data_IF_123307614835
#
_entry.id   IF_123307614835
#
_cell.length_a   1.000
_cell.length_b   1.000
_cell.length_c   1.000
_cell.angle_alpha   90.00
_cell.angle_beta   90.00
_cell.angle_gamma   90.00
#
_symmetry.space_group_name_H-M   'P 1'
#
loop_
_entity.id
_entity.type
_entity.pdbx_description
1 polymer ?
#
# COMPACT_ATOMS: atom_id res chain seq x y z
N UNK A 1 -18.30 6.03 -13.98
CA UNK A 1 -17.42 7.04 -14.39
C UNK A 1 -17.52 8.06 -13.29
N UNK A 2 -16.80 8.81 -12.28
CA UNK A 2 -17.31 9.45 -11.21
C UNK A 2 -16.44 11.42 -11.59
N UNK A 3 -15.53 10.94 -12.79
CA UNK A 3 -15.18 12.25 -13.47
C UNK A 3 -15.66 12.64 -14.71
N UNK A 4 -16.31 13.17 -15.30
CA UNK A 4 -16.58 13.49 -17.06
C UNK A 4 -16.51 14.43 -17.40
N UNK A 5 -16.85 15.86 -16.49
CA UNK A 5 -16.56 17.04 -16.96
C UNK A 5 -15.51 18.30 -16.51
N UNK A 6 -15.76 18.68 -15.25
CA UNK A 6 -14.80 19.72 -14.48
C UNK A 6 -14.02 18.97 -13.02
N UNK A 7 -12.69 18.77 -13.20
CA UNK A 7 -12.16 18.49 -12.12
C UNK A 7 -12.57 19.67 -10.96
N UNK A 8 -12.99 20.55 -10.78
CA UNK A 8 -13.46 21.43 -9.61
C UNK A 8 -14.24 20.93 -9.26
N UNK A 9 -15.29 20.08 -9.82
CA UNK A 9 -16.74 19.61 -9.32
C UNK A 9 -16.05 18.67 -7.83
N UNK A 10 -14.90 18.27 -7.77
CA UNK A 10 -14.48 17.45 -6.87
C UNK A 10 -14.21 18.16 -5.60
N UNK A 11 -14.07 19.13 -5.59
CA UNK A 11 -13.86 20.31 -4.76
C UNK A 11 -15.28 20.87 -4.04
N UNK A 12 -16.54 20.55 -4.60
CA UNK A 12 -17.73 20.58 -4.04
C UNK A 12 -17.99 19.87 -2.97
N UNK A 13 -18.93 19.80 -2.15
CA UNK A 13 -19.43 19.09 -1.16
C UNK A 13 -19.67 17.87 -1.71
N UNK A 14 -19.44 17.09 -1.16
CA UNK A 14 -19.69 15.57 -1.58
C UNK A 14 -21.54 15.27 -1.18
N UNK A 15 -22.67 14.80 -2.09
CA UNK A 15 -23.84 14.65 -2.02
C UNK A 15 -24.14 13.24 -2.71
N UNK A 16 -24.67 12.45 -1.82
CA UNK A 16 -24.55 11.29 -1.94
C UNK A 16 -26.24 10.35 -2.18
N UNK A 17 -26.53 9.79 -3.01
CA UNK A 17 -28.02 9.09 -3.46
C UNK A 17 -27.81 7.81 -3.42
N UNK A 18 -28.41 6.93 -2.52
CA UNK A 18 -28.63 5.61 -2.75
C UNK A 18 -29.48 5.49 -4.10
N UNK A 19 -29.62 4.67 -4.94
CA UNK A 19 -30.46 4.12 -6.63
C UNK A 19 -31.73 3.33 -5.52
N UNK A 20 -32.93 4.32 -5.48
CA UNK A 20 -34.22 3.22 -5.10
C UNK A 20 -34.48 4.04 -3.61
N UNK A 21 -33.41 4.53 -3.11
CA UNK A 21 -33.71 5.31 -1.45
C UNK A 21 -34.25 6.22 -1.19
N UNK A 22 -35.29 6.57 -0.36
CA UNK A 22 -35.54 8.06 -0.33
C UNK A 22 -34.96 8.41 0.77
N UNK A 23 -33.58 9.84 0.40
CA UNK A 23 -33.09 10.25 1.38
C UNK A 23 -32.32 11.63 1.02
N UNK A 24 -32.32 12.27 2.37
CA UNK A 24 -31.44 13.84 1.67
C UNK A 24 -29.95 13.74 2.65
N UNK A 25 -29.33 13.66 1.95
CA UNK A 25 -27.88 13.60 2.66
C UNK A 25 -27.64 14.83 3.82
N UNK A 26 -27.89 14.45 4.73
CA UNK A 26 -27.60 15.44 6.06
C UNK A 26 -26.12 15.01 6.45
N UNK A 27 -25.01 13.95 5.79
CA UNK A 27 -23.74 13.22 6.15
C UNK A 27 -23.73 11.94 6.45
N UNK A 28 -25.52 12.05 6.99
CA UNK A 28 -25.45 10.58 7.34
C UNK A 28 -25.40 9.33 6.32
N UNK A 29 -25.49 9.49 4.79
CA UNK A 29 -25.68 8.93 3.91
C UNK A 29 -24.35 9.07 3.16
N UNK A 30 -24.10 9.62 3.11
CA UNK A 30 -21.89 10.15 2.73
C UNK A 30 -21.10 9.49 3.64
N UNK A 31 -21.50 9.14 4.88
CA UNK A 31 -20.71 8.23 5.59
C UNK A 31 -21.08 7.25 5.87
N UNK A 32 -22.31 6.57 5.44
CA UNK A 32 -22.43 5.03 5.29
C UNK A 32 -21.64 4.26 3.88
N UNK A 33 -21.99 5.82 2.62
CA UNK A 33 -21.24 5.30 1.51
C UNK A 33 -19.35 4.86 1.64
N UNK A 34 -18.93 5.69 2.50
CA UNK A 34 -17.48 5.84 2.98
C UNK A 34 -17.26 4.58 3.51
N UNK A 35 -18.30 4.13 4.37
CA UNK A 35 -17.92 3.25 5.13
C UNK A 35 -18.08 1.70 4.52
N UNK A 36 -19.28 1.41 3.27
CA UNK A 36 -18.82 0.36 2.31
C UNK A 36 -17.93 0.27 1.62
N UNK A 37 -17.32 1.56 1.29
CA UNK A 37 -16.25 1.56 0.12
C UNK A 37 -15.16 1.58 1.01
N UNK A 38 -14.67 1.68 1.74
CA UNK A 38 -13.49 1.08 3.05
C UNK A 38 -13.69 -0.35 2.87
N UNK A 39 -14.90 -0.75 3.59
CA UNK A 39 -15.18 -2.33 3.67
C UNK A 39 -14.78 -3.06 2.35
N UNK A 40 -15.74 -2.42 0.76
CA UNK A 40 -14.69 -3.27 -0.25
C UNK A 40 -13.40 -3.20 -0.38
N UNK A 41 -12.70 -2.25 0.07
CA UNK A 41 -11.29 -1.56 -0.55
C UNK A 41 -10.66 -2.78 0.25
N UNK A 42 -10.40 -3.14 1.58
CA UNK A 42 -10.01 -3.59 2.48
C UNK A 42 -10.58 -5.18 2.26
N UNK A 43 -11.07 -5.33 1.69
CA UNK A 43 -11.69 -7.15 1.42
C UNK A 43 -10.83 -7.93 0.96
N UNK A 44 -10.11 -8.96 1.43
CA UNK A 44 -9.31 -9.37 0.32
C UNK A 44 -9.73 -10.42 -0.40
N UNK A 45 -10.59 -10.41 -0.60
CA UNK A 45 -11.44 -11.09 -2.32
C UNK A 45 -11.24 -9.49 -2.86
N UNK A 46 -10.85 -8.43 -3.28
CA UNK A 46 -10.22 -7.66 -4.31
C UNK A 46 -9.15 -7.91 -4.30
N UNK A 47 -8.53 -8.45 -3.41
CA UNK A 47 -7.03 -8.68 -3.54
C UNK A 47 -6.12 -7.27 -4.13
N UNK A 48 -6.76 -5.90 -3.69
CA UNK A 48 -5.87 -4.82 -3.50
C UNK A 48 -5.36 -4.53 -2.85
N UNK A 49 -4.79 -4.67 -1.28
CA UNK A 49 -4.33 -4.38 -0.39
C UNK A 49 -4.22 -5.70 0.59
N UNK A 50 -3.56 -6.05 1.04
CA UNK A 50 -2.90 -7.15 2.02
C UNK A 50 -3.08 -6.83 3.61
N UNK A 51 -3.56 -7.19 4.45
CA UNK A 51 -3.68 -7.07 5.93
C UNK A 51 -2.56 -7.97 6.83
N UNK A 52 -1.55 -7.03 7.44
CA UNK A 52 -1.05 -7.64 8.34
C UNK A 52 -1.33 -8.02 9.41
N UNK A 53 -1.83 -9.27 10.20
CA UNK A 53 -2.44 -9.07 11.66
C UNK A 53 -1.47 -8.73 12.85
N UNK A 54 -0.20 -9.13 12.71
CA UNK A 54 0.95 -8.65 13.92
C UNK A 54 0.98 -6.92 13.80
N UNK A 55 0.81 -6.00 12.98
CA UNK A 55 1.00 -4.35 12.79
C UNK A 55 -0.32 -4.05 12.53
N UNK A 56 -1.62 -4.64 12.23
CA UNK A 56 -2.60 -4.27 12.13
C UNK A 56 -2.93 -3.22 11.12
N UNK A 57 -2.53 -3.32 9.96
CA UNK A 57 -1.89 -2.65 9.00
C UNK A 57 -2.28 -2.96 7.77
N UNK A 58 -2.52 -2.05 6.29
CA UNK A 58 -2.81 -2.49 4.78
C UNK A 58 -1.87 -2.01 4.44
N UNK A 59 -1.30 -3.05 3.35
CA UNK A 59 -0.30 -2.49 2.82
C UNK A 59 -1.00 -3.29 0.77
N UNK A 60 0.23 -2.88 0.00
CA UNK A 60 -0.59 -2.78 -1.25
C UNK A 60 -0.15 -3.68 -1.82
N UNK A 61 -1.07 -4.89 -2.43
CA UNK A 61 -0.97 -6.04 -2.49
C UNK A 61 -0.22 -5.94 -4.22
N UNK A 62 1.27 -6.71 -3.96
CA UNK A 62 2.44 -6.66 -5.20
C UNK A 62 1.83 -7.57 -6.28
N UNK A 63 0.70 -8.73 -6.01
CA UNK A 63 0.66 -9.79 -7.04
C UNK A 63 -0.75 -8.95 -7.23
N UNK A 64 -1.64 -7.70 -6.93
CA UNK A 64 -3.21 -7.65 -7.29
C UNK A 64 -3.08 -7.89 -8.63
N UNK A 65 -3.89 -8.30 -9.26
CA UNK A 65 -4.49 -7.97 -10.42
C UNK A 65 -5.71 -6.81 -11.06
N UNK A 66 -5.76 -5.88 -10.14
CA UNK A 66 -6.69 -5.23 -10.03
C UNK A 66 -6.24 -3.70 -11.06
N UNK A 67 -7.10 -2.84 -11.94
CA UNK A 67 -6.19 -2.02 -12.73
C UNK A 67 -5.89 -0.72 -11.80
N UNK A 68 -4.92 -0.05 -12.24
CA UNK A 68 -4.74 1.19 -12.37
C UNK A 68 -6.08 2.37 -11.98
N UNK A 69 -7.18 2.06 -12.75
CA UNK A 69 -8.49 2.96 -12.55
C UNK A 69 -9.00 2.84 -10.66
N UNK A 70 -9.08 1.42 -10.83
CA UNK A 70 -9.24 0.93 -8.94
C UNK A 70 -8.43 1.97 -8.20
N UNK A 71 -7.04 1.74 -8.27
CA UNK A 71 -6.37 2.64 -7.20
C UNK A 71 -6.41 4.01 -7.44
N UNK A 72 -6.54 4.15 -8.15
CA UNK A 72 -6.93 5.64 -8.66
C UNK A 72 -8.22 6.07 -8.54
N UNK A 73 -9.59 5.32 -8.13
CA UNK A 73 -10.41 5.42 -7.70
C UNK A 73 -10.49 5.39 -6.22
N UNK A 74 -10.07 4.82 -5.40
CA UNK A 74 -9.57 4.61 -4.30
C UNK A 74 -8.68 5.95 -3.30
N UNK A 75 -7.62 6.54 -3.98
CA UNK A 75 -7.00 8.02 -3.66
C UNK A 75 -8.11 8.82 -3.80
N UNK A 76 -9.06 8.79 -4.89
CA UNK A 76 -10.07 9.85 -5.01
C UNK A 76 -10.72 9.76 -3.61
N UNK A 77 -11.29 8.38 -3.52
CA UNK A 77 -12.25 8.16 -2.24
C UNK A 77 -11.58 8.77 -0.63
N UNK A 78 -10.28 8.49 -0.89
CA UNK A 78 -9.46 8.87 0.12
C UNK A 78 -9.09 10.59 -0.12
N UNK A 79 -8.95 11.06 -0.81
CA UNK A 79 -9.22 12.41 -1.83
C UNK A 79 -10.74 13.49 -0.88
N UNK A 80 -11.76 12.96 -1.26
CA UNK A 80 -12.56 13.41 -0.83
C UNK A 80 -13.12 12.96 0.72
N UNK A 81 -12.99 12.10 1.19
CA UNK A 81 -12.86 11.85 2.42
C UNK A 81 -12.66 13.05 3.65
N UNK A 82 -11.07 13.28 3.00
CA UNK A 82 -10.07 14.56 3.44
C UNK A 82 -10.91 15.96 2.85
N UNK A 83 -11.46 16.23 1.72
CA UNK A 83 -12.23 17.46 1.68
C UNK A 83 -13.70 17.72 2.17
N UNK A 84 -14.19 16.66 2.71
CA UNK A 84 -15.38 16.70 3.18
C UNK A 84 -15.71 16.66 4.68
N UNK A 85 -14.22 16.40 5.37
CA UNK A 85 -13.88 16.07 6.89
C UNK A 85 -14.53 14.89 7.40
N UNK A 86 -14.30 13.92 6.48
CA UNK A 86 -15.17 12.00 6.62
C UNK A 86 -13.99 11.40 7.52
N UNK A 87 -13.97 10.66 8.43
CA UNK A 87 -13.00 10.29 8.61
C UNK A 87 -13.15 8.99 8.83
N UNK A 88 -12.28 8.10 7.49
CA UNK A 88 -11.93 6.93 7.18
C UNK A 88 -11.24 5.94 8.18
N UNK A 89 -11.43 4.92 8.53
CA UNK A 89 -11.30 3.33 9.27
C UNK A 89 -10.30 2.95 8.23
N UNK A 90 -9.33 3.31 7.97
CA UNK A 90 -7.91 3.26 7.15
C UNK A 90 -6.89 2.93 7.66
N UNK A 91 -6.46 1.88 8.03
CA UNK A 91 -5.06 1.34 8.75
C UNK A 91 -3.68 1.30 8.05
N UNK A 92 -3.61 2.51 7.00
CA UNK A 92 -2.14 2.31 6.73
C UNK A 92 -1.22 2.97 7.29
N UNK A 93 0.41 2.41 7.08
CA UNK A 93 1.76 2.56 7.50
C UNK A 93 1.79 3.77 7.07
N UNK A 94 2.72 4.82 8.09
CA UNK A 94 3.16 6.04 8.13
C UNK A 94 3.73 6.30 6.41
N UNK A 95 4.44 5.35 6.20
CA UNK A 95 5.07 5.45 4.87
C UNK A 95 3.89 5.75 3.52
N UNK A 96 2.91 5.04 3.68
CA UNK A 96 2.18 5.74 2.54
C UNK A 96 1.54 6.77 2.57
N UNK A 97 1.55 7.87 3.52
CA UNK A 97 1.18 9.21 3.63
C UNK A 97 2.24 9.70 3.17
N UNK A 98 3.84 9.70 3.22
CA UNK A 98 5.11 10.07 2.73
C UNK A 98 4.84 10.16 1.51
N UNK A 99 4.70 8.87 0.66
CA UNK A 99 4.69 8.82 -0.26
C UNK A 99 3.47 9.48 -1.24
N UNK A 100 2.65 9.89 -0.63
CA UNK A 100 1.47 10.72 -1.07
C UNK A 100 1.64 12.33 -1.00
N UNK A 101 3.02 12.38 -0.32
CA UNK A 101 3.81 14.05 0.03
C UNK A 101 4.74 13.97 -1.64
N UNK A 102 4.93 12.93 -1.66
CA UNK A 102 6.17 12.68 -2.80
C UNK A 102 7.34 12.31 -2.45
N UNK A 103 7.26 11.49 -1.57
CA UNK A 103 8.92 11.32 -0.43
C UNK A 103 8.89 10.03 -0.76
N UNK A 104 10.09 9.27 -1.25
CA UNK A 104 10.46 7.84 -1.01
C UNK A 104 10.47 6.98 0.73
N UNK A 105 10.16 6.29 0.36
CA UNK A 105 10.20 5.07 1.86
C UNK A 105 11.79 4.69 1.70
N UNK A 106 11.66 4.61 3.13
CA UNK A 106 13.32 4.14 3.57
C UNK A 106 13.17 2.93 4.59
N UNK A 107 14.23 2.42 4.88
CA UNK A 107 14.24 1.13 5.72
C UNK A 107 13.46 1.79 7.12
N UNK A 108 13.82 2.86 7.79
CA UNK A 108 12.63 2.93 8.76
C UNK A 108 11.53 3.18 9.03
N UNK A 109 10.96 3.51 7.92
CA UNK A 109 9.76 3.38 7.59
C UNK A 109 9.34 2.06 7.21
N UNK A 110 9.97 0.66 6.55
CA UNK A 110 10.07 -0.80 6.68
C UNK A 110 9.83 -1.07 8.77
N UNK A 111 10.55 -0.67 9.20
CA UNK A 111 10.28 -0.73 10.77
C UNK A 111 8.73 -0.78 10.86
N UNK A 112 7.75 -0.24 10.39
CA UNK A 112 6.33 -0.01 11.03
C UNK A 112 5.59 -0.98 9.85
N UNK A 113 5.78 -0.84 8.72
CA UNK A 113 5.11 -1.51 7.49
C UNK A 113 5.70 -3.19 7.50
N UNK A 114 6.37 -3.16 7.86
CA UNK A 114 7.24 -4.91 7.26
C UNK A 114 8.53 -5.03 8.03
N UNK A 115 8.48 -5.17 9.84
CA UNK A 115 9.22 -5.55 10.78
C UNK A 115 10.36 -6.24 10.57
N UNK A 116 10.06 -7.56 10.06
CA UNK A 116 10.74 -8.71 9.85
C UNK A 116 11.80 -8.51 9.12
N UNK A 117 10.90 -7.50 7.75
CA UNK A 117 12.01 -7.43 7.10
C UNK A 117 12.94 -6.42 7.27
N UNK A 118 12.44 -5.19 7.65
CA UNK A 118 13.61 -4.16 8.46
C UNK A 118 14.66 -4.95 9.18
N UNK A 119 14.28 -5.56 10.35
CA UNK A 119 15.32 -6.15 10.82
C UNK A 119 16.03 -7.22 10.38
N UNK A 120 15.63 -7.82 9.45
CA UNK A 120 16.37 -8.88 8.87
C UNK A 120 18.00 -8.21 7.54
N UNK A 121 17.06 -7.22 7.12
CA UNK A 121 17.84 -5.65 6.58
C UNK A 121 19.32 -5.33 7.46
N UNK A 122 18.40 -4.72 8.87
CA UNK A 122 19.35 -3.82 9.67
C UNK A 122 20.34 -4.89 10.21
N UNK A 123 20.48 -6.16 10.30
CA UNK A 123 20.97 -7.18 11.02
C UNK A 123 22.14 -7.44 9.61
N UNK A 124 21.87 -7.51 8.40
CA UNK A 124 22.91 -7.89 7.54
C UNK A 124 23.47 -6.21 7.22
N UNK A 125 23.17 -4.91 7.60
CA UNK A 125 24.02 -3.26 7.67
C UNK A 125 25.04 -3.81 8.57
N UNK A 126 24.52 -4.25 9.94
CA UNK A 126 25.51 -4.03 11.50
C UNK A 126 26.04 -4.76 11.55
N UNK A 127 26.26 -5.87 10.84
CA UNK A 127 27.14 -7.29 10.78
C UNK A 127 28.33 -6.86 10.59
N UNK A 128 29.49 -7.20 11.74
CA UNK A 128 30.87 -7.05 11.26
C UNK A 128 31.81 -7.72 10.93
N UNK A 129 30.99 -9.16 10.77
CA UNK A 129 31.90 -10.27 9.77
C UNK A 129 31.26 -10.31 8.33
N UNK A 130 31.74 -11.51 7.90
CA UNK A 130 32.04 -11.56 6.38
C UNK A 130 29.90 -11.92 6.05
N UNK A 131 29.80 -10.84 5.19
CA UNK A 131 28.70 -10.61 5.06
C UNK A 131 28.30 -11.89 4.06
N UNK A 132 29.31 -11.92 3.09
CA UNK A 132 29.00 -12.97 1.77
C UNK A 132 28.87 -14.40 2.23
N UNK A 133 29.69 -15.01 2.83
CA UNK A 133 30.03 -16.33 3.37
C UNK A 133 29.11 -16.44 4.51
N UNK A 134 28.30 -15.18 5.28
CA UNK A 134 27.61 -15.56 6.16
C UNK A 134 25.67 -15.55 6.03
N UNK A 135 25.66 -14.49 5.05
CA UNK A 135 23.89 -14.21 4.59
C UNK A 135 24.02 -15.54 2.91
N UNK A 136 24.58 -15.39 2.22
CA UNK A 136 24.75 -16.07 0.88
C UNK A 136 23.40 -15.66 0.48
N UNK A 137 23.58 -13.97 0.41
CA UNK A 137 22.40 -12.95 -0.50
C UNK A 137 23.09 -13.00 -1.46
N UNK A 138 22.15 -12.46 -2.71
CA UNK A 138 22.11 -11.92 -3.65
C UNK A 138 21.71 -10.71 -3.99
N UNK A 139 22.00 -10.06 -5.14
CA UNK A 139 21.08 -8.65 -5.88
C UNK A 139 19.74 -9.25 -6.49
N UNK A 140 19.18 -10.22 -5.84
CA UNK A 140 17.86 -10.82 -5.88
C UNK A 140 17.07 -11.09 -4.83
N UNK A 141 15.62 -10.91 -5.20
CA UNK A 141 15.14 -10.96 -3.75
C UNK A 141 13.49 -12.06 -4.20
N UNK A 142 13.46 -13.00 -3.36
CA UNK A 142 11.72 -13.75 -3.98
C UNK A 142 10.49 -13.60 -3.03
N UNK A 143 9.49 -13.40 -3.32
CA UNK A 143 8.39 -13.01 -3.17
C UNK A 143 6.87 -14.02 -3.55
N UNK A 144 5.91 -14.39 -2.96
CA UNK A 144 4.80 -15.44 -3.32
C UNK A 144 3.69 -14.73 -3.83
N UNK A 145 3.34 -15.06 -4.62
CA UNK A 145 2.23 -14.66 -5.29
C UNK A 145 1.19 -15.09 -4.64
N UNK A 146 0.08 -14.74 -4.86
CA UNK A 146 -1.67 -15.03 -4.69
C UNK A 146 -1.94 -16.73 -4.63
N UNK A 147 -1.46 -17.16 -5.62
CA UNK A 147 -1.66 -18.78 -5.88
C UNK A 147 -0.22 -19.61 -4.94
N UNK A 148 0.63 -18.94 -4.46
CA UNK A 148 1.70 -19.73 -3.73
C UNK A 148 2.57 -20.05 -4.49
N UNK A 149 2.89 -19.52 -5.65
CA UNK A 149 4.18 -19.79 -6.71
C UNK A 149 5.29 -18.57 -6.41
N UNK A 150 6.76 -18.84 -6.00
CA UNK A 150 7.90 -17.88 -6.02
C UNK A 150 7.72 -17.35 -7.09
N UNK A 151 8.11 -16.05 -6.92
CA UNK A 151 8.49 -15.20 -7.82
C UNK A 151 9.83 -14.81 -7.40
N UNK A 152 10.73 -14.21 -8.41
CA UNK A 152 12.49 -13.70 -8.39
C UNK A 152 12.11 -12.42 -9.11
N UNK A 153 12.80 -11.47 -8.47
CA UNK A 153 13.20 -10.29 -8.90
C UNK A 153 14.31 -9.57 -8.70
N UNK A 154 15.23 -9.44 -10.03
CA UNK A 154 16.56 -8.90 -9.59
C UNK A 154 16.25 -7.52 -9.24
N UNK A 155 17.18 -7.19 -8.17
CA UNK A 155 17.01 -5.35 -8.05
C UNK A 155 18.25 -4.91 -8.86
N UNK A 156 19.53 -5.37 -9.77
CA UNK A 156 20.29 -4.65 -10.29
C UNK A 156 20.16 -5.68 -11.63
N UNK A 157 20.79 -5.55 -12.87
CA UNK A 157 21.33 -5.92 -14.05
C UNK A 157 21.82 -7.49 -13.96
N UNK A 158 22.01 -8.51 -13.38
CA UNK A 158 22.35 -9.69 -13.24
C UNK A 158 22.41 -10.38 -12.02
N UNK A 159 21.13 -9.58 -10.99
CA UNK A 159 21.29 -9.37 -9.48
C UNK A 159 21.67 -10.76 -9.04
N UNK A 160 21.27 -11.83 -9.66
CA UNK A 160 20.94 -13.21 -8.79
C UNK A 160 22.70 -14.04 -8.90
N UNK A 161 23.56 -13.42 -9.69
CA UNK A 161 24.89 -14.07 -10.27
C UNK A 161 25.78 -12.76 -8.83
N UNK A 162 25.29 -11.94 -8.53
CA UNK A 162 25.79 -10.80 -8.13
C UNK A 162 26.11 -10.58 -6.44
N UNK A 163 26.64 -11.40 -5.71
CA UNK A 163 26.69 -11.81 -3.98
C UNK A 163 26.55 -10.11 -3.26
N UNK A 164 26.11 -9.97 -2.05
CA UNK A 164 26.14 -8.83 -1.50
C UNK A 164 26.83 -9.22 -0.36
N UNK A 165 28.19 -8.06 -0.38
CA UNK A 165 29.10 -8.25 0.96
C UNK A 165 29.34 -6.93 1.51
N UNK A 166 29.92 -6.98 1.75
CA UNK A 166 30.72 -5.86 3.34
C UNK A 166 30.52 -4.29 3.05
N UNK A 167 30.68 -4.28 1.41
CA UNK A 167 31.04 -3.39 0.50
C UNK A 167 29.77 -3.28 -0.11
N UNK A 168 28.73 -3.86 -0.95
CA UNK A 168 27.89 -3.70 -1.61
C UNK A 168 26.16 -3.35 -0.47
N UNK A 169 26.27 -4.08 0.55
CA UNK A 169 25.55 -4.00 1.56
C UNK A 169 24.47 -2.26 1.70
N UNK A 170 25.05 -1.35 1.38
CA UNK A 170 24.49 0.11 2.02
C UNK A 170 23.76 0.64 0.69
#
# INVERSE_FOLDING_TARGET
MIYQDNPHDLKKQLYVEFAGEQGLDEGGVSKEFFQLVVEHIFNPDYGMFTYDIDTRQCWFNQTSFESHDQFTLIGLMLGLAIYNNIILDVHFPMVVYRKLFGRNGSLVDLKDSHPVIANSLQNILDFEGDVENTFICSFAISYTDVFGNVLTHELIENGKDIPVTNESRK
#
